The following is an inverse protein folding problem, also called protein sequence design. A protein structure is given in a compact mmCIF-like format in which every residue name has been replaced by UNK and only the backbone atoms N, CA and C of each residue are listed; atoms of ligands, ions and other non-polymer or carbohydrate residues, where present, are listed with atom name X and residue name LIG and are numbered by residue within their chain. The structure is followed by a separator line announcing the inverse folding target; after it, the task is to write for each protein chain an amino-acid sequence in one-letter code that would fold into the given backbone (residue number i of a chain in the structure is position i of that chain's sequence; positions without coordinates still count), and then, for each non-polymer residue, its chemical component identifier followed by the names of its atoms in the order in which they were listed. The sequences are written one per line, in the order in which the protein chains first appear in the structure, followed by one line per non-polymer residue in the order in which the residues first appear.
data_IF_052127828754
#
_entry.id   IF_052127828754
#
_cell.length_a   1.000
_cell.length_b   1.000
_cell.length_c   1.000
_cell.angle_alpha   90.00
_cell.angle_beta   90.00
_cell.angle_gamma   90.00
#
_symmetry.space_group_name_H-M   'P 1'
#
loop_
_entity.id
_entity.type
_entity.pdbx_description
1 polymer ?
#
# COMPACT_ATOMS: atom_id res chain seq x y z
N UNK A 1 20.51 25.18 16.34
CA UNK A 1 19.71 25.89 17.12
C UNK A 1 17.96 25.63 16.55
N UNK A 2 17.53 24.83 17.53
CA UNK A 2 16.33 24.87 16.61
C UNK A 2 15.34 25.83 16.62
N UNK A 3 14.44 25.60 15.51
CA UNK A 3 13.44 26.70 14.97
C UNK A 3 12.74 27.97 15.78
N UNK A 4 12.57 27.12 17.13
CA UNK A 4 12.02 28.11 18.35
C UNK A 4 12.65 29.17 19.03
N UNK A 5 14.13 28.49 19.17
CA UNK A 5 15.50 29.29 19.39
C UNK A 5 15.91 30.27 18.46
N UNK A 6 15.94 30.29 17.15
CA UNK A 6 16.11 30.87 16.68
C UNK A 6 14.99 32.16 16.29
N UNK A 7 13.72 31.67 16.20
CA UNK A 7 12.61 32.96 16.63
C UNK A 7 12.58 33.82 17.79
N UNK A 8 12.45 32.69 18.98
CA UNK A 8 12.95 33.74 20.12
C UNK A 8 13.99 34.87 20.12
N UNK A 9 14.90 34.17 19.60
CA UNK A 9 16.29 35.14 19.62
C UNK A 9 16.24 36.32 18.75
N UNK A 10 15.47 35.94 17.37
CA UNK A 10 15.27 37.00 16.49
C UNK A 10 14.01 38.24 17.66
N UNK A 11 13.22 38.06 18.03
CA UNK A 11 12.36 38.43 18.65
C UNK A 11 13.04 39.49 20.09
N UNK A 12 13.83 38.57 20.72
CA UNK A 12 14.71 39.45 21.95
C UNK A 12 15.38 40.37 21.21
N UNK A 13 16.62 39.59 19.95
CA UNK A 13 17.11 40.98 19.34
C UNK A 13 16.42 42.70 19.04
N UNK A 14 15.48 42.44 18.25
CA UNK A 14 14.61 43.52 17.72
C UNK A 14 14.40 44.27 19.33
N UNK A 15 13.55 43.51 19.91
CA UNK A 15 12.92 44.18 21.25
C UNK A 15 14.49 44.32 21.84
N UNK A 16 15.29 44.42 21.99
CA UNK A 16 16.78 44.33 22.86
C UNK A 16 17.12 45.94 22.39
N UNK A 17 16.80 45.64 21.18
CA UNK A 17 17.30 47.28 20.23
C UNK A 17 16.98 48.23 20.28
N UNK A 18 15.46 48.20 20.28
CA UNK A 18 14.20 49.16 20.57
C UNK A 18 14.75 49.39 21.85
N UNK A 19 14.61 48.47 22.88
CA UNK A 19 14.86 48.93 24.22
C UNK A 19 16.02 50.09 24.46
N UNK A 20 17.20 49.47 23.61
CA UNK A 20 18.82 50.20 23.71
C UNK A 20 18.57 51.79 23.20
N UNK A 21 17.49 51.77 22.34
CA UNK A 21 17.42 53.31 21.28
C UNK A 21 16.54 54.04 22.09
N UNK A 22 15.42 53.18 22.63
CA UNK A 22 14.58 54.29 23.13
C UNK A 22 15.33 54.80 25.04
N UNK A 23 15.30 53.95 25.46
CA UNK A 23 16.95 54.42 26.86
C UNK A 23 17.70 55.24 26.40
N UNK A 24 18.22 55.13 24.84
CA UNK A 24 19.29 56.44 24.54
C UNK A 24 18.64 57.94 24.89
N UNK A 25 17.68 57.69 23.41
CA UNK A 25 16.80 59.07 23.79
C UNK A 25 15.79 59.70 25.09
N UNK A 26 15.69 59.01 25.78
CA UNK A 26 15.04 59.38 26.63
C UNK A 26 16.33 59.98 27.67
N UNK A 27 17.37 59.25 27.99
CA UNK A 27 18.60 59.94 28.42
C UNK A 27 18.75 61.15 27.54
N UNK A 28 19.39 61.49 26.33
CA UNK A 28 19.39 62.69 26.00
C UNK A 28 18.11 63.72 25.86
N UNK A 29 16.72 63.43 26.17
CA UNK A 29 15.83 64.53 26.37
C UNK A 29 16.08 64.31 27.82
N UNK A 30 16.19 64.12 29.37
CA UNK A 30 16.47 64.25 30.33
C UNK A 30 17.70 65.19 30.19
N UNK A 31 18.22 65.15 29.69
CA UNK A 31 19.91 66.17 29.64
C UNK A 31 19.67 67.50 29.49
N UNK A 32 19.17 67.79 28.07
CA UNK A 32 18.07 69.17 27.65
C UNK A 32 17.69 69.60 28.46
N UNK A 33 16.49 69.05 29.00
CA UNK A 33 15.70 69.69 29.93
C UNK A 33 16.41 70.29 31.12
N UNK A 34 17.06 69.77 31.97
CA UNK A 34 18.12 70.63 33.01
C UNK A 34 18.43 71.93 32.43
N UNK A 35 18.58 72.52 31.35
CA UNK A 35 19.97 73.51 31.35
C UNK A 35 19.09 74.46 31.10
N UNK A 36 17.49 75.27 31.04
CA UNK A 36 17.19 76.17 30.07
C UNK A 36 16.20 77.10 31.21
N UNK A 37 15.83 76.46 32.01
CA UNK A 37 14.40 77.18 33.25
C UNK A 37 14.66 78.32 33.59
N UNK A 38 16.05 78.56 34.13
CA UNK A 38 16.70 79.80 35.08
C UNK A 38 16.96 81.12 34.29
N UNK A 39 17.01 81.02 32.92
CA UNK A 39 17.47 82.01 32.14
C UNK A 39 16.31 83.21 31.52
N UNK A 40 15.23 82.73 31.42
CA UNK A 40 14.06 83.88 31.44
C UNK A 40 14.03 84.88 32.75
N UNK A 41 14.21 84.22 33.62
CA UNK A 41 14.36 85.23 34.98
C UNK A 41 15.22 86.17 35.18
N UNK A 42 16.77 85.85 34.53
CA UNK A 42 17.65 86.88 34.54
C UNK A 42 17.18 87.58 33.37
N UNK A 43 16.69 87.93 32.14
CA UNK A 43 16.26 88.58 31.26
C UNK A 43 15.17 89.62 32.09
N UNK A 44 14.10 89.23 32.66
CA UNK A 44 12.96 89.54 33.79
C UNK A 44 13.54 90.90 34.51
N UNK A 45 14.42 90.17 34.99
CA UNK A 45 15.05 90.74 36.39
C UNK A 45 16.03 91.75 35.30
N UNK A 46 16.86 91.93 34.80
CA UNK A 46 17.45 93.06 33.99
C UNK A 46 16.93 94.00 33.45
N UNK A 47 15.60 94.00 32.15
CA UNK A 47 14.74 95.20 31.97
C UNK A 47 14.23 95.30 33.41
N UNK A 48 13.67 94.71 34.24
CA UNK A 48 13.22 95.71 35.74
C UNK A 48 14.27 96.23 36.26
N UNK A 49 15.31 95.88 36.21
CA UNK A 49 16.37 97.01 36.50
C UNK A 49 16.63 97.70 36.19
N UNK A 50 16.84 98.14 34.60
CA UNK A 50 16.84 99.12 33.57
C UNK A 50 15.04 100.37 33.49
N UNK A 51 14.59 99.45 34.05
CA UNK A 51 13.22 99.96 34.36
C UNK A 51 12.90 101.32 35.79
N UNK A 52 13.69 100.75 36.39
CA UNK A 52 13.38 101.15 38.21
C UNK A 52 14.52 102.11 38.17
N UNK A 53 15.75 101.78 37.58
CA UNK A 53 16.78 102.84 37.58
C UNK A 53 16.51 104.52 36.95
N UNK A 54 15.75 103.79 35.47
CA UNK A 54 14.69 104.75 34.89
C UNK A 54 13.93 105.72 35.65
N UNK A 55 13.61 104.76 36.20
CA UNK A 55 11.98 105.91 37.02
C UNK A 55 13.01 106.17 38.37
N UNK A 56 14.28 105.75 38.98
CA UNK A 56 15.04 106.66 40.31
C UNK A 56 15.78 108.00 39.33
N UNK A 57 15.79 108.00 38.27
CA UNK A 57 16.41 109.23 37.38
C UNK A 57 15.33 109.85 37.59
N UNK A 58 14.47 109.80 37.02
CA UNK A 58 13.02 110.42 36.77
C UNK A 58 12.74 111.10 38.15
N UNK A 59 12.39 110.53 39.49
CA UNK A 59 12.20 110.91 40.87
C UNK A 59 12.76 111.69 41.33
N UNK A 60 14.14 111.17 40.85
CA UNK A 60 15.78 112.54 41.39
C UNK A 60 15.49 113.48 40.87
N UNK A 61 15.14 113.84 39.47
CA UNK A 61 14.65 114.81 38.44
C UNK A 61 13.30 115.61 38.78
N UNK A 62 12.69 115.05 39.49
CA UNK A 62 11.34 115.31 39.84
C UNK A 62 11.59 116.22 41.05
N UNK A 63 12.63 115.73 42.13
CA UNK A 63 12.41 116.44 43.05
C UNK A 63 13.48 117.72 42.86
N UNK A 64 14.58 117.54 42.04
CA UNK A 64 15.51 118.75 41.45
C UNK A 64 14.52 120.21 41.01
N UNK A 65 12.99 119.36 40.35
CA UNK A 65 12.33 120.95 39.39
C UNK A 65 11.59 120.99 40.60
N UNK A 66 11.05 120.40 41.81
CA UNK A 66 10.14 120.50 43.28
C UNK A 66 10.24 119.61 44.46
N UNK A 67 10.83 120.34 45.00
CA UNK A 67 11.45 119.74 46.23
C UNK A 67 11.16 119.30 47.43
N UNK A 68 10.08 118.91 47.23
CA UNK A 68 8.65 118.19 48.16
C UNK A 68 9.59 116.87 49.13
N UNK A 69 8.55 116.95 50.37
CA UNK A 69 8.74 115.56 50.86
C UNK A 69 8.43 114.75 49.88
N UNK A 70 7.19 114.86 49.57
CA UNK A 70 6.34 113.37 48.65
C UNK A 70 7.52 113.14 47.46
N UNK A 71 8.13 114.11 47.00
CA UNK A 71 9.43 113.75 45.81
C UNK A 71 10.37 113.08 46.63
N UNK A 72 11.06 113.48 47.33
CA UNK A 72 11.91 112.68 48.03
C UNK A 72 11.70 111.53 48.43
N UNK A 73 10.49 111.03 49.07
CA UNK A 73 9.96 110.15 49.58
C UNK A 73 10.29 108.86 48.35
N UNK A 74 9.95 109.51 47.26
CA UNK A 74 9.43 108.48 45.78
C UNK A 74 11.11 108.47 45.22
N UNK A 75 11.77 109.40 45.39
CA UNK A 75 13.43 109.27 45.30
C UNK A 75 14.44 108.16 46.25
N UNK A 76 14.00 107.98 47.06
CA UNK A 76 14.28 107.19 48.11
C UNK A 76 13.73 105.96 47.97
N UNK A 77 12.45 105.72 47.63
CA UNK A 77 11.89 104.46 47.78
C UNK A 77 12.61 103.90 46.36
N UNK A 78 12.56 104.90 45.11
CA UNK A 78 13.04 104.02 44.01
C UNK A 78 14.32 103.58 44.00
N UNK A 79 15.23 104.58 44.82
CA UNK A 79 16.88 104.12 44.50
C UNK A 79 16.42 102.81 45.72
N UNK A 80 16.02 102.42 46.91
CA UNK A 80 15.89 101.31 47.74
C UNK A 80 15.81 100.63 46.39
N UNK A 81 14.18 99.99 46.10
CA UNK A 81 14.10 99.66 44.98
C UNK A 81 15.10 99.06 43.97
N UNK A 82 15.63 99.94 43.78
CA UNK A 82 16.65 99.76 42.03
C UNK A 82 18.02 98.54 42.99
N UNK A 83 18.06 99.66 44.38
CA UNK A 83 19.14 98.52 45.14
C UNK A 83 18.95 97.05 45.12
N UNK A 84 17.70 96.98 45.48
CA UNK A 84 17.15 95.41 46.04
C UNK A 84 16.97 94.51 44.89
N UNK A 85 16.92 95.43 43.31
CA UNK A 85 16.84 94.45 41.93
C UNK A 85 18.62 94.34 41.69
N UNK A 86 19.41 95.15 41.66
CA UNK A 86 21.16 94.92 41.47
C UNK A 86 21.08 93.78 42.57
N UNK A 87 20.72 93.69 43.79
CA UNK A 87 20.98 92.53 44.61
C UNK A 87 20.53 91.41 43.86
N UNK A 88 19.58 91.08 43.56
CA UNK A 88 18.24 90.01 42.87
C UNK A 88 19.47 89.28 41.63
N UNK A 89 20.01 90.49 40.63
CA UNK A 89 20.74 90.53 39.66
C UNK A 89 21.85 89.73 39.48
N UNK A 90 23.06 90.18 40.45
CA UNK A 90 23.95 89.71 41.21
C UNK A 90 23.67 87.87 41.88
N UNK A 91 23.04 87.34 42.08
CA UNK A 91 22.68 86.32 42.91
C UNK A 91 21.86 85.25 41.54
N UNK A 92 21.40 86.09 40.31
CA UNK A 92 20.72 85.07 38.83
C UNK A 92 21.90 84.96 38.19
N UNK A 93 22.77 86.31 37.89
CA UNK A 93 23.53 86.37 36.33
C UNK A 93 25.08 85.75 36.79
N UNK A 94 24.90 84.41 36.59
CA UNK A 94 26.53 83.83 36.36
C UNK A 94 27.44 83.76 35.22
N UNK A 95 26.79 84.39 34.28
CA UNK A 95 28.13 84.39 32.99
C UNK A 95 28.70 85.50 33.76
N UNK A 96 30.11 85.26 33.54
CA UNK A 96 31.45 86.50 33.88
C UNK A 96 30.82 87.51 33.49
N UNK A 97 31.28 87.55 31.91
CA UNK A 97 31.23 89.02 31.40
C UNK A 97 29.78 90.22 31.77
N UNK A 98 28.71 89.52 31.90
CA UNK A 98 27.72 90.02 32.13
C UNK A 98 27.77 90.19 33.77
N UNK A 99 28.52 89.49 34.71
CA UNK A 99 28.41 90.01 35.87
C UNK A 99 29.46 91.27 36.15
N UNK A 100 30.72 91.49 35.34
CA UNK A 100 31.49 92.51 35.59
C UNK A 100 30.48 94.18 35.02
N UNK A 101 29.97 93.57 33.87
CA UNK A 101 28.98 94.87 33.31
C UNK A 101 28.28 95.05 34.62
N UNK A 102 27.39 94.11 35.61
CA UNK A 102 26.51 94.49 36.16
C UNK A 102 27.11 95.48 37.76
N UNK A 103 28.45 94.65 37.98
CA UNK A 103 28.99 94.77 39.15
C UNK A 103 29.80 96.03 38.88
N UNK A 104 30.03 97.14 37.49
CA UNK A 104 30.22 98.40 37.31
C UNK A 104 29.19 99.12 37.11
N UNK A 105 28.30 98.75 36.85
CA UNK A 105 26.76 99.75 37.28
C UNK A 105 26.42 99.38 38.40
N UNK A 106 26.38 98.62 39.22
CA UNK A 106 26.33 98.64 40.25
C UNK A 106 27.31 99.33 41.33
N UNK A 107 28.16 99.82 41.32
CA UNK A 107 29.20 100.63 42.15
C UNK A 107 28.61 102.23 41.53
N UNK A 108 28.94 102.07 40.22
CA UNK A 108 28.46 103.82 39.65
C UNK A 108 27.08 103.72 40.26
N UNK A 109 26.38 102.91 40.72
CA UNK A 109 24.75 103.26 41.20
C UNK A 109 24.76 103.89 42.64
N UNK A 110 25.83 102.68 43.49
CA UNK A 110 26.04 102.72 44.79
C UNK A 110 26.50 104.52 44.92
N UNK A 111 27.43 104.78 44.25
CA UNK A 111 28.72 106.16 44.39
C UNK A 111 27.19 107.01 44.02
N UNK A 112 25.90 107.17 42.84
CA UNK A 112 25.16 108.10 43.02
C UNK A 112 24.09 108.33 44.08
N UNK A 113 23.64 106.47 44.48
CA UNK A 113 22.66 106.45 45.96
C UNK A 113 23.36 107.40 46.71
N UNK A 114 24.63 107.27 47.60
CA UNK A 114 25.08 107.74 48.47
C UNK A 114 25.28 109.70 48.56
N UNK A 115 25.80 109.95 46.92
CA UNK A 115 25.29 111.13 46.87
C UNK A 115 24.34 112.14 46.71
N UNK A 116 23.33 111.37 46.59
CA UNK A 116 21.82 111.74 45.96
C UNK A 116 21.04 111.74 47.05
N UNK A 117 21.47 110.67 48.11
CA UNK A 117 21.28 110.75 49.44
C UNK A 117 21.38 112.10 50.77
N UNK A 118 22.46 112.37 49.92
CA UNK A 118 22.95 113.46 51.10
C UNK A 118 22.37 114.72 50.55
N UNK A 119 21.87 114.67 49.36
CA UNK A 119 21.70 115.61 48.83
C UNK A 119 20.01 116.13 48.86
N UNK A 120 19.45 115.04 49.14
CA UNK A 120 18.18 115.02 49.07
C UNK A 120 17.60 115.33 50.96
N UNK A 121 18.77 115.26 51.45
CA UNK A 121 19.05 115.80 52.87
C UNK A 121 18.85 116.88 52.79
N UNK A 122 20.20 117.40 52.25
CA UNK A 122 20.10 118.94 52.27
C UNK A 122 19.56 119.51 51.70
N UNK A 123 18.27 119.22 51.24
CA UNK A 123 17.50 120.28 49.74
C UNK A 123 18.54 120.40 48.77
N UNK A 124 19.45 119.83 48.04
CA UNK A 124 20.08 120.55 47.61
C UNK A 124 19.75 120.12 46.09
N UNK A 125 18.95 120.62 45.53
CA UNK A 125 18.31 120.51 43.98
C UNK A 125 19.68 120.44 42.78
N UNK A 126 20.00 121.01 42.45
CA UNK A 126 21.48 121.18 41.76
C UNK A 126 22.27 120.31 41.83
N UNK A 127 22.36 119.67 43.39
CA UNK A 127 23.57 118.28 43.20
C UNK A 127 22.35 117.01 42.94
N UNK A 128 20.95 116.74 43.44
CA UNK A 128 20.07 115.86 42.82
C UNK A 128 19.45 115.93 41.37
N UNK A 129 20.00 117.07 40.73
CA UNK A 129 19.81 116.93 38.99
C UNK A 129 20.85 116.49 39.12
N UNK A 130 22.53 116.70 39.24
CA UNK A 130 23.76 116.09 38.80
C UNK A 130 23.39 114.91 39.22
N UNK A 131 23.12 114.47 39.85
CA UNK A 131 22.61 112.61 39.97
C UNK A 131 21.82 112.01 39.46
N UNK A 132 20.98 112.99 39.08
CA UNK A 132 19.88 111.91 38.36
C UNK A 132 20.52 112.40 36.44
N UNK A 133 21.10 112.95 36.21
CA UNK A 133 22.10 112.86 34.85
C UNK A 133 22.84 111.93 35.13
N UNK A 134 23.78 111.63 36.14
CA UNK A 134 24.68 110.17 36.39
C UNK A 134 24.12 109.34 36.47
N UNK A 135 22.66 108.88 36.37
CA UNK A 135 21.94 108.07 36.27
C UNK A 135 22.09 107.69 34.46
N UNK A 136 21.92 108.35 33.84
CA UNK A 136 22.57 107.56 32.38
C UNK A 136 23.74 107.15 32.29
N UNK A 137 24.80 107.34 32.91
CA UNK A 137 26.10 106.54 33.14
C UNK A 137 25.55 105.25 33.66
N UNK A 138 24.78 104.70 34.67
CA UNK A 138 24.57 103.35 34.87
C UNK A 138 23.28 103.06 33.89
N UNK A 139 22.26 103.65 33.34
CA UNK A 139 21.75 103.57 32.56
C UNK A 139 22.16 102.55 30.72
N UNK A 140 23.16 103.44 30.50
CA UNK A 140 24.29 102.71 29.62
C UNK A 140 24.97 101.75 29.59
N UNK A 141 25.57 101.54 31.16
CA UNK A 141 25.51 99.96 31.31
C UNK A 141 25.04 99.12 31.86
N UNK A 142 23.74 99.57 32.18
CA UNK A 142 22.40 98.45 32.21
C UNK A 142 22.01 97.94 30.76
N UNK A 143 21.96 99.35 29.53
CA UNK A 143 21.72 99.04 28.52
C UNK A 143 22.54 97.60 27.75
N UNK A 144 24.09 98.03 27.51
CA UNK A 144 25.33 96.89 27.84
C UNK A 144 24.76 95.89 28.12
N UNK A 145 24.64 95.51 29.49
CA UNK A 145 24.16 94.58 30.47
C UNK A 145 22.86 93.28 29.44
N UNK A 146 22.12 93.87 29.39
CA UNK A 146 20.94 94.10 28.74
C UNK A 146 21.12 92.98 26.94
N UNK A 147 22.01 94.09 26.10
CA UNK A 147 22.51 93.31 25.37
C UNK A 147 23.08 91.82 25.50
N UNK A 148 24.39 92.31 26.48
CA UNK A 148 25.18 90.51 26.60
C UNK A 148 23.59 89.49 27.07
N UNK A 149 23.20 89.76 28.02
CA UNK A 149 22.12 88.75 28.69
C UNK A 149 21.41 88.48 27.56
N UNK A 150 20.70 89.09 26.22
CA UNK A 150 19.87 88.39 25.57
C UNK A 150 21.09 88.08 24.48
N UNK A 151 22.12 88.65 24.20
CA UNK A 151 23.12 87.48 23.51
C UNK A 151 23.03 86.00 23.73
N UNK A 152 23.37 86.04 25.28
CA UNK A 152 24.12 84.73 25.89
C UNK A 152 22.35 83.90 25.57
N UNK A 153 20.68 84.35 25.93
CA UNK A 153 20.32 83.69 25.83
C UNK A 153 19.92 83.49 24.47
N UNK A 154 19.73 84.42 23.31
CA UNK A 154 20.15 83.92 21.92
C UNK A 154 20.53 82.25 21.90
N UNK A 155 21.99 82.34 22.06
CA UNK A 155 22.92 81.49 22.21
C UNK A 155 22.39 79.96 22.72
N UNK A 156 21.54 80.26 23.85
CA UNK A 156 21.59 78.90 24.82
C UNK A 156 20.44 78.70 24.07
N UNK A 157 19.51 79.46 23.01
CA UNK A 157 18.10 79.27 22.22
C UNK A 157 18.84 78.11 20.67
N UNK A 158 19.69 78.11 20.61
CA UNK A 158 20.49 78.13 19.03
C UNK A 158 20.72 76.86 19.97
N UNK A 159 21.76 76.81 20.75
CA UNK A 159 22.25 75.35 21.41
C UNK A 159 20.91 74.61 21.58
N UNK A 160 20.03 74.88 22.27
CA UNK A 160 18.73 74.01 22.78
C UNK A 160 18.12 73.32 21.20
N UNK A 161 17.85 74.51 20.25
CA UNK A 161 17.47 73.76 18.99
C UNK A 161 18.52 72.82 18.62
N UNK A 162 19.74 73.16 18.48
CA UNK A 162 20.60 72.38 17.81
C UNK A 162 20.40 71.00 18.46
N UNK A 163 20.84 70.63 19.78
CA UNK A 163 20.71 69.58 20.61
C UNK A 163 18.92 68.98 20.28
N UNK A 164 17.87 69.55 20.43
CA UNK A 164 16.47 69.04 20.02
C UNK A 164 16.74 68.39 18.51
N UNK A 165 17.30 68.95 17.44
CA UNK A 165 17.12 68.64 15.96
C UNK A 165 18.64 67.06 16.11
N UNK A 166 19.67 67.22 16.74
CA UNK A 166 20.51 66.09 16.93
C UNK A 166 19.83 65.20 17.40
N UNK A 167 18.88 65.29 18.69
CA UNK A 167 18.06 64.24 19.20
C UNK A 167 16.89 63.57 18.05
N UNK A 168 16.21 64.97 17.36
CA UNK A 168 15.39 63.76 16.24
C UNK A 168 15.91 63.13 15.18
N UNK A 169 16.93 64.00 14.67
CA UNK A 169 17.86 63.11 13.88
C UNK A 169 18.31 61.94 14.13
N UNK A 170 18.75 61.68 15.40
CA UNK A 170 19.46 60.23 15.55
C UNK A 170 18.35 59.46 15.62
N UNK A 171 17.23 59.50 15.86
CA UNK A 171 16.08 58.81 16.24
C UNK A 171 15.77 58.75 15.22
N UNK A 172 15.53 59.29 14.35
CA UNK A 172 15.31 59.05 12.50
C UNK A 172 15.96 58.13 11.85
N UNK A 173 17.41 58.41 12.30
CA UNK A 173 18.59 57.73 11.72
C UNK A 173 18.00 55.91 12.40
N UNK A 174 18.17 55.69 13.82
CA UNK A 174 17.99 54.97 14.75
C UNK A 174 16.74 53.82 14.01
N UNK A 175 15.82 55.20 13.61
CA UNK A 175 14.28 53.95 13.35
C UNK A 175 14.74 53.51 11.85
N UNK A 176 15.09 53.61 11.30
CA UNK A 176 15.28 53.60 9.65
C UNK A 176 16.60 52.37 9.62
N UNK A 177 17.31 52.58 10.87
CA UNK A 177 18.69 51.28 10.79
C UNK A 177 17.76 49.98 11.06
N UNK A 178 16.83 49.99 12.67
CA UNK A 178 16.20 49.37 12.95
C UNK A 178 15.08 48.55 12.32
N UNK A 179 14.50 49.32 10.84
CA UNK A 179 13.37 48.35 9.66
C UNK A 179 14.37 48.15 9.48
N UNK A 180 15.82 48.01 8.67
CA UNK A 180 16.47 47.62 7.87
C UNK A 180 17.28 46.64 8.72
N UNK A 181 17.06 46.41 9.84
CA UNK A 181 17.54 45.64 10.26
C UNK A 181 16.59 44.07 10.58
N UNK A 182 15.54 44.75 11.41
CA UNK A 182 14.52 44.09 11.27
C UNK A 182 14.18 43.38 10.12
N UNK A 183 13.94 44.00 8.60
CA UNK A 183 13.74 43.33 7.51
C UNK A 183 14.75 42.63 6.93
N UNK A 184 15.99 42.70 6.87
CA UNK A 184 17.06 41.57 6.95
C UNK A 184 16.79 40.52 7.75
N UNK A 185 16.43 40.54 8.77
CA UNK A 185 15.68 39.05 9.83
C UNK A 185 14.95 38.24 9.11
N UNK A 186 14.17 39.14 8.76
CA UNK A 186 12.27 38.68 8.13
C UNK A 186 13.07 37.64 6.68
N UNK A 187 13.79 38.91 5.96
CA UNK A 187 14.31 38.32 4.68
C UNK A 187 14.95 36.80 4.98
N UNK A 188 15.73 37.14 5.90
CA UNK A 188 16.81 35.43 6.49
C UNK A 188 15.90 34.65 6.76
N UNK A 189 14.62 34.77 8.01
CA UNK A 189 14.00 33.97 8.20
C UNK A 189 13.27 33.28 6.85
N UNK A 190 12.47 33.79 6.43
CA UNK A 190 11.65 33.73 4.87
C UNK A 190 12.67 32.81 4.11
N UNK A 191 14.14 32.68 3.60
CA UNK A 191 14.68 32.15 3.11
C UNK A 191 15.21 30.88 3.68
N UNK A 192 15.27 30.58 4.96
CA UNK A 192 15.53 29.53 5.91
C UNK A 192 14.92 28.84 6.52
N UNK A 193 13.17 29.16 6.48
CA UNK A 193 12.23 28.44 7.25
C UNK A 193 11.49 28.32 6.41
N UNK A 194 10.71 29.00 5.50
CA UNK A 194 9.57 29.62 5.07
C UNK A 194 9.78 28.68 3.42
N UNK A 195 10.81 29.39 2.75
CA UNK A 195 10.88 28.98 1.64
C UNK A 195 10.89 27.02 1.47
N UNK A 196 12.16 26.39 2.60
CA UNK A 196 12.15 24.87 2.55
C UNK A 196 10.57 24.45 3.12
N UNK A 197 9.83 25.10 3.70
CA UNK A 197 8.63 24.30 4.48
C UNK A 197 7.64 24.53 3.25
N UNK A 198 8.00 25.68 2.55
CA UNK A 198 7.23 25.41 1.48
C UNK A 198 7.06 24.62 0.53
N UNK A 199 8.38 24.19 0.62
CA UNK A 199 8.78 23.22 -0.96
C UNK A 199 8.35 21.65 0.04
N UNK A 200 8.53 21.49 1.06
CA UNK A 200 7.95 19.96 1.49
C UNK A 200 6.64 19.82 1.76
N UNK A 201 5.97 20.76 2.13
CA UNK A 201 4.68 20.95 1.52
C UNK A 201 3.85 20.92 -0.06
N UNK A 202 4.58 21.17 -0.56
CA UNK A 202 4.19 21.29 -2.04
C UNK A 202 4.74 19.56 -2.82
N UNK A 203 6.19 19.43 -2.12
CA UNK A 203 6.55 17.76 -1.99
C UNK A 203 5.22 16.91 -1.63
N UNK A 204 4.72 17.29 -0.21
CA UNK A 204 3.85 16.63 0.25
C UNK A 204 2.43 16.50 -0.56
N UNK A 205 2.13 17.63 -1.02
CA UNK A 205 0.88 17.76 -2.41
C UNK A 205 1.54 16.94 -3.28
N UNK A 206 2.50 16.50 -4.19
CA UNK A 206 2.76 15.80 -5.17
C UNK A 206 2.55 14.25 -4.40
N UNK A 207 2.70 13.43 -3.54
CA UNK A 207 3.15 12.44 -2.78
C UNK A 207 1.47 12.22 -3.00
N UNK A 208 0.76 12.98 -2.29
CA UNK A 208 -0.80 13.07 -2.43
C UNK A 208 -1.43 12.70 -3.15
N UNK A 209 -1.16 13.22 -4.78
CA UNK A 209 -1.55 13.38 -5.99
C UNK A 209 -1.23 11.89 -6.88
N UNK A 210 -0.08 11.03 -5.92
CA UNK A 210 0.28 9.48 -6.54
C UNK A 210 1.69 10.17 -7.22
N UNK A 211 2.48 10.92 -7.36
CA UNK A 211 3.88 11.70 -7.29
C UNK A 211 4.81 11.38 -6.47
N UNK A 212 5.25 10.36 -6.46
CA UNK A 212 6.54 9.61 -5.58
C UNK A 212 7.41 10.27 -6.11
N UNK A 213 7.46 10.30 -7.44
CA UNK A 213 8.92 11.27 -8.23
C UNK A 213 9.37 12.80 -7.28
N UNK A 214 9.81 12.71 -6.14
CA UNK A 214 9.56 14.08 -5.65
C UNK A 214 11.56 14.65 -5.23
N UNK A 215 11.82 15.24 -5.47
CA UNK A 215 13.19 15.59 -5.46
C UNK A 215 13.32 16.07 -3.87
N UNK A 216 14.09 15.59 -3.39
CA UNK A 216 14.39 16.32 -2.07
C UNK A 216 14.76 17.36 -1.71
N UNK A 217 14.14 18.10 -0.54
CA UNK A 217 14.93 19.59 -0.45
C UNK A 217 15.48 19.59 0.37
N UNK A 218 16.42 20.25 -0.32
CA UNK A 218 18.15 20.68 -0.25
C UNK A 218 18.48 22.02 0.85
N UNK A 219 18.01 20.94 1.92
CA UNK A 219 18.20 21.48 3.63
C UNK A 219 18.95 20.90 4.27
N UNK A 220 20.16 21.85 4.56
CA UNK A 220 21.35 21.25 5.29
C UNK A 220 21.25 21.43 6.75
N UNK A 221 20.03 22.00 6.99
CA UNK A 221 20.59 22.06 9.21
C UNK A 221 19.37 21.47 9.74
N UNK A 222 20.40 20.93 10.91
CA UNK A 222 19.85 20.02 11.60
C UNK A 222 18.77 20.40 12.94
N UNK A 223 17.90 20.97 12.59
CA UNK A 223 16.66 21.46 13.32
C UNK A 223 15.64 20.64 12.75
N UNK A 224 14.27 21.01 13.52
CA UNK A 224 13.05 20.24 12.92
C UNK A 224 12.47 20.75 11.85
N UNK A 225 13.00 21.49 11.39
CA UNK A 225 12.63 21.17 10.12
C UNK A 225 13.69 20.50 8.60
N UNK A 226 14.74 19.95 9.33
CA UNK A 226 15.83 18.91 8.73
C UNK A 226 15.18 17.62 9.06
N UNK A 227 14.98 17.52 10.37
CA UNK A 227 14.29 15.79 10.31
C UNK A 227 12.78 15.81 9.82
N UNK A 228 11.83 16.40 9.75
CA UNK A 228 11.13 16.90 8.81
C UNK A 228 10.96 16.24 7.46
N UNK A 229 11.90 17.01 6.53
CA UNK A 229 12.44 17.00 5.45
C UNK A 229 13.19 15.13 5.41
N UNK A 230 13.99 14.82 6.23
CA UNK A 230 14.51 13.24 6.22
C UNK A 230 13.27 12.67 6.69
N UNK A 231 12.32 12.60 7.32
CA UNK A 231 11.39 11.62 7.35
C UNK A 231 10.56 12.17 6.27
N UNK A 232 10.22 12.69 5.74
CA UNK A 232 9.73 12.86 4.60
C UNK A 232 9.93 12.45 3.26
N UNK A 233 11.51 12.34 3.10
CA UNK A 233 11.99 11.56 2.56
C UNK A 233 11.67 9.95 2.19
N UNK A 234 12.16 9.80 3.65
CA UNK A 234 11.84 8.18 3.74
C UNK A 234 10.68 7.55 3.89
N UNK A 235 9.43 8.29 3.81
CA UNK A 235 8.11 7.90 3.82
C UNK A 235 7.59 7.87 2.10
N UNK A 236 8.63 8.44 1.21
CA UNK A 236 8.53 8.57 0.20
C UNK A 236 9.42 7.40 -0.68
N UNK A 237 10.04 7.16 -0.02
CA UNK A 237 11.15 5.88 -0.67
C UNK A 237 10.16 4.68 -0.39
N UNK A 238 9.77 5.17 1.33
CA UNK A 238 9.00 3.83 1.88
C UNK A 238 7.54 3.44 0.82
N UNK A 239 6.76 4.34 0.12
CA UNK A 239 5.24 4.40 -0.05
C UNK A 239 5.80 3.64 -1.98
N UNK A 240 6.75 4.26 -2.24
CA UNK A 240 7.71 3.67 -3.74
C UNK A 240 8.08 2.51 -3.68
N UNK A 241 8.73 1.83 -3.04
CA UNK A 241 9.15 0.87 -2.49
C UNK A 241 7.86 -0.36 -2.25
N UNK A 242 6.83 -0.19 -1.33
CA UNK A 242 5.28 -0.71 -1.74
C UNK A 242 4.72 -0.38 -2.65
N UNK A 243 4.51 0.48 -3.47
CA UNK A 243 3.95 0.02 -4.56
C UNK A 243 4.89 -0.68 -5.82
N UNK A 244 6.33 -0.72 -5.76
CA UNK A 244 7.11 -1.65 -6.66
C UNK A 244 6.05 -3.08 -6.36
N UNK A 245 6.76 -3.41 -5.08
CA UNK A 245 6.10 -4.85 -4.01
C UNK A 245 4.64 -5.02 -4.63
N UNK A 246 3.81 -4.28 -4.56
CA UNK A 246 2.15 -4.25 -5.13
C UNK A 246 2.38 -4.79 -6.98
N UNK A 247 2.57 -4.18 -8.03
CA UNK A 247 3.16 -4.17 -8.94
C UNK A 247 3.69 -5.48 -9.28
N UNK A 248 4.81 -5.66 -8.29
CA UNK A 248 5.17 -7.31 -8.38
C UNK A 248 4.14 -8.78 -8.06
N UNK A 249 3.64 -8.05 -6.81
CA UNK A 249 2.52 -8.76 -6.97
C UNK A 249 1.13 -9.23 -8.06
N UNK A 250 1.02 -8.02 -8.50
CA UNK A 250 -0.03 -8.22 -9.32
C UNK A 250 -0.30 -8.57 -11.00
N UNK A 251 1.93 -8.88 -10.96
CA UNK A 251 2.24 -9.40 -11.93
C UNK A 251 2.02 -11.01 -11.65
N UNK A 252 2.53 -11.55 -10.47
CA UNK A 252 1.84 -12.41 -10.35
C UNK A 252 0.92 -13.47 -10.33
N UNK A 253 -0.12 -12.37 -9.76
CA UNK A 253 -2.02 -12.77 -9.83
C UNK A 253 -2.14 -13.01 -11.12
N UNK A 254 -1.49 -11.52 -12.40
CA UNK A 254 -1.84 -12.05 -13.65
C UNK A 254 -1.08 -13.29 -14.54
N UNK A 255 0.20 -13.39 -14.40
CA UNK A 255 0.33 -14.83 -14.47
C UNK A 255 0.09 -16.32 -13.70
N UNK A 256 -0.62 -16.12 -12.20
CA UNK A 256 -1.32 -17.58 -12.42
C UNK A 256 -2.73 -17.84 -12.69
N UNK A 257 -3.35 -16.28 -13.07
CA UNK A 257 -4.42 -16.56 -13.77
C UNK A 257 -4.04 -16.99 -15.64
N UNK A 258 -3.06 -16.66 -15.74
CA UNK A 258 -2.92 -17.46 -17.09
C UNK A 258 -2.77 -18.97 -17.19
N UNK A 259 -1.95 -19.48 -15.88
CA UNK A 259 -1.54 -20.81 -15.72
C UNK A 259 -3.42 -21.62 -15.50
N UNK A 260 -4.02 -20.88 -14.63
CA UNK A 260 -5.71 -21.55 -14.50
C UNK A 260 -5.97 -21.36 -15.88
N UNK A 261 -6.14 -20.75 -16.58
CA UNK A 261 -6.80 -21.06 -17.43
C UNK A 261 -6.40 -22.36 -18.94
N UNK A 262 -4.86 -22.20 -19.07
CA UNK A 262 -4.49 -23.43 -19.46
C UNK A 262 -4.58 -24.19 -18.75
N UNK A 263 -4.82 -24.47 -17.47
CA UNK A 263 -5.43 -25.92 -16.95
C UNK A 263 -6.90 -26.38 -16.76
N UNK A 264 -7.58 -25.23 -16.85
CA UNK A 264 -9.25 -25.29 -17.24
C UNK A 264 -9.45 -25.66 -18.74
N UNK A 265 -8.69 -24.96 -19.65
CA UNK A 265 -8.22 -25.54 -20.76
C UNK A 265 -8.48 -27.37 -21.42
N UNK A 266 -7.14 -27.68 -20.54
CA UNK A 266 -6.88 -29.42 -20.27
C UNK A 266 -7.63 -29.94 -19.47
N UNK A 267 -8.08 -29.35 -18.68
CA UNK A 267 -9.34 -30.14 -17.55
C UNK A 267 -11.17 -30.47 -18.16
N UNK A 268 -11.41 -29.56 -19.70
CA UNK A 268 -12.30 -29.48 -20.32
C UNK A 268 -12.14 -30.62 -21.33
N UNK A 269 -11.06 -30.63 -22.11
CA UNK A 269 -10.86 -31.77 -22.92
C UNK A 269 -10.30 -32.83 -22.40
N UNK A 270 -9.84 -33.32 -21.26
CA UNK A 270 -9.71 -34.37 -20.26
C UNK A 270 -11.50 -34.82 -19.96
N UNK A 271 -12.33 -33.86 -20.03
CA UNK A 271 -13.56 -33.90 -19.55
C UNK A 271 -14.49 -34.41 -20.30
N UNK A 272 -14.00 -34.34 -21.56
CA UNK A 272 -15.02 -34.32 -23.49
C UNK A 272 -14.40 -36.14 -23.27
N UNK A 273 -12.76 -36.27 -23.03
CA UNK A 273 -12.57 -37.77 -23.18
C UNK A 273 -13.23 -38.95 -22.30
N UNK A 274 -13.80 -38.54 -20.83
CA UNK A 274 -14.14 -39.05 -20.12
C UNK A 274 -15.48 -39.28 -20.55
N UNK A 275 -16.27 -38.41 -21.26
CA UNK A 275 -17.86 -38.46 -22.01
C UNK A 275 -17.59 -39.42 -22.74
N UNK A 276 -16.62 -39.30 -23.72
CA UNK A 276 -16.75 -40.07 -24.75
C UNK A 276 -16.07 -41.48 -24.43
N UNK A 277 -15.36 -41.63 -23.44
CA UNK A 277 -15.31 -43.01 -23.11
C UNK A 277 -16.40 -43.64 -22.19
N UNK A 278 -17.38 -42.80 -21.30
CA UNK A 278 -18.30 -43.38 -20.89
C UNK A 278 -19.40 -44.10 -22.00
N UNK A 279 -19.53 -42.70 -23.00
CA UNK A 279 -20.49 -43.34 -24.08
C UNK A 279 -19.95 -44.70 -24.60
N UNK A 280 -18.91 -44.93 -24.95
CA UNK A 280 -18.02 -46.28 -25.75
C UNK A 280 -18.63 -47.31 -24.46
N UNK A 281 -18.15 -46.78 -23.00
CA UNK A 281 -18.47 -48.12 -22.34
C UNK A 281 -20.04 -48.32 -22.33
N UNK A 282 -21.19 -47.46 -22.31
CA UNK A 282 -22.65 -47.69 -22.33
C UNK A 282 -22.50 -48.87 -23.60
N UNK A 283 -21.71 -48.72 -24.90
CA UNK A 283 -22.60 -49.10 -26.07
C UNK A 283 -21.78 -50.49 -25.72
N UNK A 284 -20.61 -50.61 -25.34
CA UNK A 284 -19.96 -51.96 -24.81
C UNK A 284 -20.75 -52.77 -24.35
N UNK A 285 -21.41 -52.53 -22.97
CA UNK A 285 -22.54 -52.89 -22.15
C UNK A 285 -23.35 -53.32 -22.71
N UNK A 286 -24.12 -52.93 -23.60
CA UNK A 286 -25.19 -52.91 -24.45
C UNK A 286 -24.88 -54.20 -25.35
N UNK A 287 -23.56 -54.08 -26.14
CA UNK A 287 -23.52 -55.23 -26.78
C UNK A 287 -23.22 -56.84 -25.93
N UNK A 288 -22.68 -56.83 -24.76
CA UNK A 288 -22.02 -57.99 -23.68
C UNK A 288 -23.79 -58.14 -23.53
N UNK A 289 -25.16 -57.13 -23.20
CA UNK A 289 -26.27 -57.34 -22.89
C UNK A 289 -26.68 -58.31 -23.95
N UNK A 290 -26.50 -58.07 -25.25
CA UNK A 290 -27.09 -58.36 -26.17
C UNK A 290 -26.39 -60.02 -26.51
N UNK A 291 -25.20 -60.48 -26.39
CA UNK A 291 -24.42 -62.04 -26.78
C UNK A 291 -24.74 -62.51 -25.52
N UNK A 292 -25.23 -61.67 -24.08
CA UNK A 292 -25.59 -62.55 -23.26
C UNK A 292 -27.01 -63.43 -23.84
N UNK A 293 -27.84 -62.29 -23.97
CA UNK A 293 -29.12 -63.08 -24.27
C UNK A 293 -29.36 -63.92 -25.58
N UNK A 294 -28.13 -63.53 -26.34
CA UNK A 294 -28.18 -64.43 -27.41
C UNK A 294 -27.70 -66.00 -26.66
N UNK A 295 -26.74 -66.00 -26.14
CA UNK A 295 -26.19 -66.91 -24.97
C UNK A 295 -26.92 -67.83 -24.67
N UNK A 296 -27.91 -67.44 -24.09
CA UNK A 296 -29.26 -67.96 -23.05
C UNK A 296 -29.81 -68.65 -24.12
N UNK A 297 -30.17 -68.16 -25.27
CA UNK A 297 -31.10 -68.96 -26.32
C UNK A 297 -30.40 -69.83 -26.86
N UNK A 298 -29.11 -70.38 -27.12
CA UNK A 298 -28.09 -70.72 -27.76
C UNK A 298 -28.21 -72.43 -25.93
N UNK A 299 -28.09 -71.83 -25.13
CA UNK A 299 -28.08 -72.87 -23.98
C UNK A 299 -29.42 -73.65 -24.02
N UNK A 300 -30.85 -72.75 -24.78
CA UNK A 300 -31.62 -73.37 -23.90
C UNK A 300 -32.05 -74.49 -25.28
N UNK A 301 -31.38 -73.82 -26.63
CA UNK A 301 -31.84 -74.65 -27.78
C UNK A 301 -30.76 -75.99 -27.07
N UNK A 302 -29.80 -75.91 -26.74
CA UNK A 302 -28.60 -77.27 -26.42
C UNK A 302 -29.30 -78.09 -25.34
N UNK A 303 -30.19 -77.13 -24.27
CA UNK A 303 -31.07 -78.09 -23.38
C UNK A 303 -32.24 -79.40 -24.21
N UNK A 304 -32.72 -78.52 -25.23
CA UNK A 304 -33.92 -79.21 -26.07
C UNK A 304 -33.26 -80.37 -27.19
N UNK A 305 -31.96 -79.89 -27.55
CA UNK A 305 -31.18 -81.08 -27.90
C UNK A 305 -30.44 -82.20 -27.38
N UNK A 306 -30.28 -82.15 -25.98
CA UNK A 306 -29.72 -83.09 -25.00
C UNK A 306 -30.84 -84.04 -24.42
N UNK A 307 -32.22 -83.59 -24.42
CA UNK A 307 -33.31 -83.97 -24.32
C UNK A 307 -33.76 -85.07 -25.09
N UNK A 308 -33.37 -84.22 -26.62
CA UNK A 308 -33.99 -85.47 -28.01
C UNK A 308 -33.01 -86.85 -27.48
N UNK A 309 -31.96 -85.93 -27.60
CA UNK A 309 -30.75 -86.98 -27.15
C UNK A 309 -30.85 -88.46 -26.17
N UNK A 310 -31.37 -87.71 -25.07
CA UNK A 310 -32.06 -89.12 -23.74
C UNK A 310 -32.72 -89.60 -24.44
N UNK A 311 -33.70 -89.05 -25.43
CA UNK A 311 -35.04 -90.14 -25.56
C UNK A 311 -34.63 -90.70 -27.20
N UNK A 312 -33.86 -90.64 -28.31
CA UNK A 312 -33.15 -91.39 -28.91
C UNK A 312 -31.58 -92.52 -28.64
N UNK A 313 -31.13 -92.37 -26.84
CA UNK A 313 -30.53 -92.95 -26.10
C UNK A 313 -31.72 -93.96 -25.79
N UNK A 314 -32.98 -93.52 -25.13
CA UNK A 314 -33.89 -94.64 -24.33
C UNK A 314 -34.04 -95.86 -25.36
N UNK A 315 -34.28 -95.21 -26.75
CA UNK A 315 -34.74 -95.95 -27.65
C UNK A 315 -33.70 -97.24 -28.35
N UNK A 316 -33.31 -96.49 -28.42
CA UNK A 316 -31.48 -97.45 -28.69
C UNK A 316 -31.53 -98.65 -27.80
N UNK A 317 -31.58 -98.34 -26.57
CA UNK A 317 -31.17 -99.19 -26.01
C UNK A 317 -32.47 -99.96 -25.37
N UNK A 318 -33.66 -99.82 -26.03
CA UNK A 318 -34.61 -100.71 -25.97
C UNK A 318 -34.98 -101.82 -27.46
N UNK A 319 -34.29 -100.91 -28.29
CA UNK A 319 -33.79 -101.56 -29.21
C UNK A 319 -33.01 -102.60 -29.65
N UNK A 320 -32.01 -102.38 -28.73
CA UNK A 320 -30.95 -103.50 -28.43
C UNK A 320 -31.10 -104.60 -27.51
N UNK A 321 -32.26 -103.97 -26.29
CA UNK A 321 -32.77 -105.57 -25.92
C UNK A 321 -33.38 -106.17 -26.40
N UNK A 322 -34.09 -105.66 -27.70
CA UNK A 322 -35.03 -106.84 -27.98
C UNK A 322 -34.46 -107.47 -28.94
N UNK A 323 -32.66 -106.98 -29.38
CA UNK A 323 -31.72 -107.60 -30.35
C UNK A 323 -31.29 -108.26 -29.47
N UNK A 324 -30.64 -108.34 -28.38
CA UNK A 324 -30.43 -109.39 -27.67
C UNK A 324 -31.25 -110.53 -27.26
N UNK A 325 -32.72 -110.10 -27.31
CA UNK A 325 -33.82 -111.01 -27.01
C UNK A 325 -34.12 -112.20 -28.18
N UNK A 326 -34.05 -111.68 -29.27
CA UNK A 326 -34.46 -111.94 -30.80
C UNK A 326 -33.11 -112.91 -31.31
N UNK A 327 -31.55 -112.55 -30.40
CA UNK A 327 -30.20 -113.58 -30.65
C UNK A 327 -30.75 -114.71 -29.89
N UNK A 328 -31.23 -114.54 -28.34
CA UNK A 328 -31.41 -115.77 -27.58
C UNK A 328 -31.97 -116.83 -28.26
N UNK A 329 -33.39 -115.98 -28.58
CA UNK A 329 -34.87 -117.23 -29.52
C UNK A 329 -33.97 -117.61 -30.55
N UNK A 330 -33.02 -116.99 -31.83
CA UNK A 330 -32.40 -117.68 -32.47
C UNK A 330 -31.19 -118.50 -32.29
N UNK A 331 -30.80 -118.29 -31.03
CA UNK A 331 -29.34 -119.48 -30.54
C UNK A 331 -30.71 -120.81 -29.95
N UNK A 332 -31.87 -120.98 -29.21
CA UNK A 332 -32.88 -121.86 -29.13
C UNK A 332 -33.14 -122.45 -30.56
N UNK A 333 -33.29 -121.50 -31.26
CA UNK A 333 -33.70 -122.50 -32.92
C UNK A 333 -32.08 -123.60 -33.56
N UNK A 334 -31.12 -122.68 -33.43
CA UNK A 334 -30.00 -123.00 -34.03
C UNK A 334 -29.83 -124.75 -33.06
N UNK A 335 -29.64 -124.22 -31.94
CA UNK A 335 -29.60 -126.09 -31.09
C UNK A 335 -31.13 -126.95 -31.18
N UNK A 336 -31.78 -126.31 -30.91
CA UNK A 336 -33.15 -127.41 -31.70
C UNK A 336 -32.90 -128.08 -33.59
N UNK A 337 -32.20 -126.90 -33.86
CA UNK A 337 -31.77 -127.54 -35.49
C UNK A 337 -30.86 -128.25 -35.64
N UNK A 338 -29.38 -128.15 -34.61
CA UNK A 338 -28.65 -128.89 -34.36
C UNK A 338 -29.21 -130.80 -33.28
N UNK A 339 -30.07 -130.41 -32.46
CA UNK A 339 -30.72 -131.51 -32.54
C UNK A 339 -31.42 -132.29 -34.03
N UNK A 340 -31.94 -131.88 -34.50
CA UNK A 340 -32.75 -132.51 -35.79
C UNK A 340 -31.43 -132.98 -36.67
N UNK A 341 -30.57 -132.46 -36.87
CA UNK A 341 -29.26 -132.70 -37.98
C UNK A 341 -28.64 -134.26 -37.20
N UNK A 342 -28.66 -134.16 -35.88
CA UNK A 342 -28.54 -135.42 -35.06
C UNK A 342 -29.29 -136.42 -35.06
N UNK A 343 -30.43 -136.35 -35.11
CA UNK A 343 -31.47 -137.42 -35.54
C UNK A 343 -31.66 -138.05 -36.84
N UNK A 344 -31.40 -137.20 -37.52
CA UNK A 344 -31.39 -136.86 -39.28
C UNK A 344 -29.99 -138.45 -39.52
N UNK A 345 -29.27 -137.77 -38.85
CA UNK A 345 -27.61 -138.40 -39.23
C UNK A 345 -28.23 -140.45 -38.47
N UNK A 346 -28.58 -140.13 -37.61
CA UNK A 346 -29.22 -141.48 -37.10
C UNK A 346 -29.85 -142.47 -38.43
N UNK A 347 -31.11 -141.71 -38.45
CA UNK A 347 -31.86 -142.00 -40.11
C UNK A 347 -31.41 -142.38 -40.77
N UNK A 348 -30.30 -141.78 -41.37
CA UNK A 348 -29.27 -141.96 -42.54
C UNK A 348 -28.52 -143.30 -42.27
N UNK A 349 -28.05 -143.32 -41.02
CA UNK A 349 -27.40 -144.89 -40.92
C UNK A 349 -28.16 -145.65 -41.31
N UNK A 350 -29.46 -146.07 -40.56
CA UNK A 350 -30.56 -146.86 -39.92
C UNK A 350 -30.73 -147.36 -42.03
N UNK A 351 -30.93 -146.12 -43.03
CA UNK A 351 -31.24 -146.30 -43.98
C UNK A 351 -29.86 -147.12 -45.02
N UNK A 352 -28.62 -146.70 -44.22
CA UNK A 352 -27.65 -147.36 -44.94
C UNK A 352 -27.92 -148.62 -44.39
N UNK A 353 -27.87 -149.26 -43.52
CA UNK A 353 -27.85 -150.20 -42.99
C UNK A 353 -28.75 -151.29 -43.76
N UNK A 354 -30.15 -151.10 -43.93
CA UNK A 354 -31.46 -151.33 -44.64
C UNK A 354 -30.46 -151.47 -46.34
N UNK A 355 -30.39 -150.60 -46.88
CA UNK A 355 -29.61 -151.12 -48.25
C UNK A 355 -28.91 -151.94 -48.29
N UNK A 356 -27.39 -151.87 -47.16
CA UNK A 356 -26.79 -153.34 -47.14
C UNK A 356 -27.27 -154.37 -46.96
N UNK A 357 -28.11 -154.47 -46.47
CA UNK A 357 -28.91 -155.59 -46.34
C UNK A 357 -29.43 -156.41 -47.18
N UNK A 358 -30.70 -154.93 -47.94
CA UNK A 358 -30.97 -155.68 -49.34
C UNK A 358 -30.03 -156.13 -50.76
N UNK A 359 -29.19 -155.31 -50.22
CA UNK A 359 -28.03 -156.25 -51.43
C UNK A 359 -27.48 -157.30 -51.08
N UNK A 360 -27.06 -157.13 -49.93
CA UNK A 360 -26.97 -159.06 -49.39
C UNK A 360 -28.32 -160.01 -49.78
N UNK A 361 -29.59 -159.63 -49.66
CA UNK A 361 -30.34 -160.24 -50.33
C UNK A 361 -30.45 -160.48 -51.65
N UNK A 362 -30.17 -159.12 -52.36
CA UNK A 362 -30.34 -159.42 -53.93
C UNK A 362 -29.19 -160.59 -54.31
N UNK A 363 -28.32 -160.55 -54.08
CA UNK A 363 -26.91 -161.77 -53.98
C UNK A 363 -27.58 -162.73 -53.71
N UNK A 364 -28.34 -163.18 -52.92
CA UNK A 364 -29.24 -164.63 -52.60
C UNK A 364 -29.92 -164.93 -53.76
N UNK A 365 -30.90 -163.76 -54.18
CA UNK A 365 -31.54 -163.95 -55.52
C UNK A 365 -31.20 -164.49 -56.49
N UNK A 366 -30.11 -164.19 -56.90
CA UNK A 366 -29.11 -164.38 -57.85
C UNK A 366 -28.39 -165.87 -58.02
N UNK A 367 -28.25 -166.12 -56.79
CA UNK A 367 -27.61 -167.76 -57.00
C UNK A 367 -28.81 -168.14 -56.88
N UNK A 368 -29.94 -167.95 -56.38
CA UNK A 368 -30.91 -168.93 -56.20
C UNK A 368 -31.30 -169.01 -57.82
N UNK A 369 -31.51 -167.81 -59.24
CA UNK A 369 -31.84 -168.24 -59.92
C UNK A 369 -30.75 -168.48 -60.91
N UNK A 370 -29.94 -168.86 -60.34
CA UNK A 370 -28.45 -169.67 -61.27
C UNK A 370 -29.21 -171.01 -61.20
N UNK A 371 -29.49 -171.28 -59.55
CA UNK A 371 -29.19 -172.94 -59.50
C UNK A 371 -30.71 -173.62 -60.15
N UNK A 372 -31.85 -172.41 -60.35
CA UNK A 372 -32.89 -172.56 -60.59
C UNK A 372 -32.76 -173.20 -62.64
N UNK A 373 -31.68 -172.50 -63.30
CA UNK A 373 -31.35 -172.50 -64.88
C UNK A 373 -30.76 -173.78 -64.66
N UNK A 374 -29.55 -174.22 -63.70
CA UNK A 374 -29.28 -175.59 -63.92
C UNK A 374 -30.12 -176.51 -63.77
N UNK A 375 -30.86 -176.71 -62.64
CA UNK A 375 -32.07 -177.96 -63.18
C UNK A 375 -33.03 -177.74 -64.25
N UNK A 376 -32.91 -176.51 -64.84
CA UNK A 376 -34.17 -176.31 -66.19
C UNK A 376 -33.64 -177.26 -67.37
N UNK A 377 -31.95 -177.14 -67.37
CA UNK A 377 -31.22 -177.34 -68.33
C UNK A 377 -30.95 -179.09 -68.30
N UNK A 378 -30.84 -179.63 -67.46
CA UNK A 378 -30.94 -181.28 -66.49
C UNK A 378 -32.17 -181.68 -66.80
N UNK A 379 -33.68 -180.92 -66.82
CA UNK A 379 -34.72 -181.33 -67.35
C UNK A 379 -34.80 -181.47 -68.73
N UNK A 380 -34.77 -180.63 -69.91
CA UNK A 380 -34.41 -180.94 -70.78
C UNK A 380 -33.94 -182.03 -71.56
N UNK A 381 -32.63 -182.24 -70.88
CA UNK A 381 -31.77 -183.83 -71.50
C UNK A 381 -32.22 -184.97 -71.02
N UNK A 382 -33.39 -184.79 -70.22
CA UNK A 382 -34.10 -186.70 -69.76
C UNK A 382 -35.29 -186.62 -70.57
N UNK A 383 -35.61 -185.31 -70.69
CA UNK A 383 -36.99 -185.60 -71.90
C UNK A 383 -36.97 -186.31 -73.64
N UNK A 384 -35.55 -185.93 -73.83
CA UNK A 384 -35.57 -186.02 -75.37
C UNK A 384 -34.93 -187.50 -75.25
N UNK A 385 -33.96 -188.22 -74.36
CA UNK A 385 -33.56 -189.11 -74.26
C UNK A 385 -34.66 -190.71 -74.22
N UNK A 386 -36.32 -189.94 -73.66
CA UNK A 386 -37.22 -190.75 -73.70
C UNK A 386 -37.84 -190.78 -74.65
N UNK A 387 -37.65 -189.68 -75.26
CA UNK A 387 -39.30 -189.67 -76.44
C UNK A 387 -38.32 -190.45 -77.74
N UNK A 388 -36.86 -190.44 -77.92
CA UNK A 388 -35.88 -191.36 -78.67
C UNK A 388 -35.70 -193.04 -78.80
N UNK A 389 -36.64 -192.99 -77.57
CA UNK A 389 -36.28 -194.34 -77.76
C UNK A 389 -37.32 -195.43 -77.31
N UNK A 390 -38.87 -194.91 -77.24
CA UNK A 390 -40.27 -195.22 -77.30
C UNK A 390 -40.34 -195.03 -79.08
N UNK A 391 -39.63 -194.38 -79.84
CA UNK A 391 -40.06 -194.88 -81.82
C UNK A 391 -39.01 -195.64 -82.29
N UNK A 392 -37.89 -196.14 -81.64
CA UNK A 392 -37.81 -196.78 -81.89
C UNK A 392 -37.83 -198.91 -82.26
N UNK A 393 -38.89 -198.83 -80.95
CA UNK A 393 -39.13 -200.50 -80.53
C UNK A 393 -40.61 -200.57 -81.61
N UNK A 394 -40.95 -199.60 -81.87
CA UNK A 394 -42.60 -199.74 -82.35
C UNK A 394 -42.28 -199.94 -84.22
N UNK A 395 -40.81 -199.79 -84.75
CA UNK A 395 -41.00 -199.76 -86.89
C UNK A 395 -40.16 -201.10 -86.82
N UNK A 396 -39.20 -201.77 -86.43
CA UNK A 396 -38.51 -202.74 -86.76
C UNK A 396 -39.45 -203.97 -86.70
N UNK A 397 -40.86 -204.02 -86.17
CA UNK A 397 -41.66 -205.52 -86.28
C UNK A 397 -42.42 -205.70 -87.32
N UNK A 398 -41.84 -204.81 -88.80
CA UNK A 398 -42.86 -205.01 -89.91
C UNK A 398 -42.59 -205.47 -91.19
N UNK A 399 -41.24 -206.25 -90.66
CA UNK A 399 -40.95 -206.27 -92.36
C UNK A 399 -40.33 -207.99 -92.18
N UNK A 400 -40.25 -208.49 -90.87
CA UNK A 400 -40.00 -210.41 -91.08
C UNK A 400 -41.59 -210.72 -90.51
N UNK A 401 -42.29 -210.97 -91.17
CA UNK A 401 -43.25 -212.09 -90.93
C UNK A 401 -45.00 -211.07 -90.34
#
# INVERSE_FOLDING_TARGET
MTIKKKLLLNLLLAIGLSIVMISFIIYRMLMVQASNQDYVQVLLTVQNLQSETSATKQSLSNFSFNPTEGNRQDALTKMEKTSQIFTQAKGLIQQEDSQKVLSKAHEKFTALESEANKALDEKNSAEVKRQSLRSEGVLNDLHLLNIQVNEYYDFLQEDLKNQIQFIILSAIIGSILLVVVAGGIGIRLTSTITKPLKQIAINAQEIAKGNLMIEKVPYKHKDELGTLNESFDQMAAQLTSLLQKVNLASREVEHFAEEIEQENIALTEISNQVAVSTDELSAGAQTVSEDLQQSVELIDDMDKEIMLNLDHTQESSSYSREAVEAIGEGRKAIEGQKALITENKKASHSIRSATDQFVGYAAKIEDMAASVSAIAAQTNLLALNAAIEAARLARLEKVLR
#
